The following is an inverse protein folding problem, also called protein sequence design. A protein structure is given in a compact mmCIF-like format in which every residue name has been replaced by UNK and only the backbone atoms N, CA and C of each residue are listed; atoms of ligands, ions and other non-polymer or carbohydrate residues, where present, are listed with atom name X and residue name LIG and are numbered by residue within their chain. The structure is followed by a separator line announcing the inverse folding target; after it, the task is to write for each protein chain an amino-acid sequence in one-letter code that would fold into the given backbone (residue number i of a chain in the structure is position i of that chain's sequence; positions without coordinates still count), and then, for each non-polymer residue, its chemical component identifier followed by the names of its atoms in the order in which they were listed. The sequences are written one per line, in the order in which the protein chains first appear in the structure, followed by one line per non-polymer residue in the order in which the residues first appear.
data_IF_664624074986
#
_entry.id   IF_664624074986
#
_cell.length_a   1.000
_cell.length_b   1.000
_cell.length_c   1.000
_cell.angle_alpha   90.00
_cell.angle_beta   90.00
_cell.angle_gamma   90.00
#
_symmetry.space_group_name_H-M   'P 1'
#
loop_
_entity.id
_entity.type
_entity.pdbx_description
1 polymer ?
#
# COMPACT_ATOMS: atom_id res chain seq x y z
N UNK A 1 -41.59 3.78 14.04
CA UNK A 1 -40.51 3.08 13.81
C UNK A 1 -39.74 3.50 12.37
N UNK A 2 -40.21 2.29 11.46
CA UNK A 2 -39.93 2.66 10.09
C UNK A 2 -39.91 3.99 9.37
N UNK A 3 -40.75 4.63 9.86
CA UNK A 3 -40.68 5.85 9.20
C UNK A 3 -39.49 7.28 9.76
N UNK A 4 -39.21 6.78 11.12
CA UNK A 4 -37.76 7.63 11.65
C UNK A 4 -36.95 7.27 10.64
N UNK A 5 -36.54 5.87 10.53
CA UNK A 5 -35.65 5.00 9.69
C UNK A 5 -35.44 5.08 8.30
N UNK A 6 -36.49 5.36 7.81
CA UNK A 6 -36.37 5.92 6.59
C UNK A 6 -36.28 7.48 6.30
N UNK A 7 -36.57 8.33 7.32
CA UNK A 7 -36.18 9.95 7.47
C UNK A 7 -34.52 9.87 7.55
N UNK A 8 -34.17 9.56 8.65
CA UNK A 8 -32.58 9.04 9.02
C UNK A 8 -32.07 8.34 8.05
N UNK A 9 -32.26 7.15 7.19
CA UNK A 9 -31.90 6.85 5.83
C UNK A 9 -31.55 7.70 4.61
N UNK A 10 -32.60 9.04 4.32
CA UNK A 10 -32.82 9.72 3.58
C UNK A 10 -32.18 11.00 3.77
N UNK A 11 -31.94 11.48 4.54
CA UNK A 11 -30.88 12.08 5.57
C UNK A 11 -29.71 12.41 5.36
N UNK A 12 -29.01 10.54 5.42
CA UNK A 12 -27.28 10.19 5.69
C UNK A 12 -27.36 10.12 3.93
N UNK A 13 -28.37 9.41 3.11
CA UNK A 13 -28.50 9.39 1.54
C UNK A 13 -28.13 11.22 1.24
N UNK A 14 -28.87 11.95 1.83
CA UNK A 14 -28.67 13.17 1.31
C UNK A 14 -27.00 13.99 1.41
N UNK A 15 -26.44 13.80 2.75
CA UNK A 15 -25.26 13.74 3.53
C UNK A 15 -24.64 13.75 2.47
N UNK A 16 -24.57 12.25 1.72
CA UNK A 16 -23.60 11.55 0.76
C UNK A 16 -23.86 11.74 -0.47
N UNK A 17 -24.89 12.86 -0.83
CA UNK A 17 -25.57 13.38 -2.36
C UNK A 17 -24.34 14.39 -2.72
N UNK A 18 -23.75 15.03 -1.35
CA UNK A 18 -22.61 16.39 -1.88
C UNK A 18 -21.47 15.67 -2.49
N UNK A 19 -21.16 14.41 -2.22
CA UNK A 19 -19.66 13.37 -2.04
C UNK A 19 -19.76 13.11 -3.18
N UNK A 20 -20.73 12.67 -3.75
CA UNK A 20 -20.98 11.57 -5.14
C UNK A 20 -21.19 12.99 -5.77
N UNK A 21 -21.55 14.03 -6.04
CA UNK A 21 -21.88 15.13 -7.12
C UNK A 21 -20.98 15.90 -6.97
N UNK A 22 -19.72 16.28 -5.93
CA UNK A 22 -18.74 16.38 -6.48
C UNK A 22 -17.45 15.69 -6.40
N UNK A 23 -17.76 14.55 -6.67
CA UNK A 23 -16.98 13.18 -7.59
C UNK A 23 -17.48 13.54 -8.88
N UNK A 24 -18.75 13.59 -9.47
CA UNK A 24 -19.43 13.48 -10.66
C UNK A 24 -18.89 14.93 -11.74
N UNK A 25 -18.52 16.01 -10.47
CA UNK A 25 -18.35 17.11 -11.16
C UNK A 25 -16.42 17.10 -11.64
N UNK A 26 -15.89 16.34 -10.56
CA UNK A 26 -14.41 16.29 -11.11
C UNK A 26 -13.69 14.86 -11.58
N UNK A 27 -14.61 14.13 -12.32
CA UNK A 27 -14.45 12.82 -13.00
C UNK A 27 -14.13 13.69 -14.41
N UNK A 28 -12.48 13.65 -15.32
CA UNK A 28 -12.55 13.60 -16.56
C UNK A 28 -12.94 13.55 -17.45
N UNK A 29 -13.37 14.13 -18.58
CA UNK A 29 -13.69 13.50 -20.09
C UNK A 29 -12.94 12.12 -20.14
N UNK A 30 -13.26 11.24 -20.99
CA UNK A 30 -12.31 9.92 -21.82
C UNK A 30 -10.97 10.44 -22.02
N UNK A 31 -10.87 11.65 -22.73
CA UNK A 31 -9.08 11.91 -22.81
C UNK A 31 -8.62 12.27 -21.61
N UNK A 32 -9.26 12.49 -20.47
CA UNK A 32 -8.67 12.72 -19.21
C UNK A 32 -8.65 11.18 -18.69
N UNK A 33 -8.76 10.35 -18.97
CA UNK A 33 -8.90 9.00 -18.17
C UNK A 33 -7.22 8.71 -18.37
N UNK A 34 -6.29 8.35 -17.56
CA UNK A 34 -5.45 7.61 -17.86
C UNK A 34 -5.38 5.93 -18.59
N UNK A 35 -4.56 5.66 -19.66
CA UNK A 35 -4.35 4.39 -20.29
C UNK A 35 -4.23 3.17 -19.59
N UNK A 36 -5.12 2.00 -19.84
CA UNK A 36 -4.67 1.13 -19.21
C UNK A 36 -3.28 0.21 -20.46
N UNK A 37 -2.57 0.17 -19.85
CA UNK A 37 -0.89 -0.43 -20.66
C UNK A 37 -1.33 -2.72 -21.25
N UNK A 38 -1.29 -2.83 -22.13
CA UNK A 38 -0.81 -4.16 -22.39
C UNK A 38 0.59 -4.33 -22.96
N UNK A 39 1.53 -5.15 -21.68
CA UNK A 39 3.01 -5.39 -22.15
C UNK A 39 2.95 -7.11 -22.46
N UNK A 40 3.38 -7.32 -23.68
CA UNK A 40 3.92 -8.46 -24.05
C UNK A 40 5.65 -8.86 -23.87
N UNK A 41 5.13 -9.30 -22.55
CA UNK A 41 6.46 -9.96 -22.08
C UNK A 41 7.11 -11.37 -22.94
N UNK A 42 8.64 -11.44 -23.61
CA UNK A 42 8.86 -12.29 -24.38
C UNK A 42 8.87 -13.84 -23.50
N UNK A 43 8.37 -14.81 -23.91
CA UNK A 43 8.61 -16.26 -23.08
C UNK A 43 7.28 -16.18 -22.30
N UNK A 44 6.24 -15.25 -22.25
CA UNK A 44 4.65 -15.40 -21.16
C UNK A 44 3.76 -16.29 -22.21
N UNK A 45 2.65 -16.87 -21.60
CA UNK A 45 1.56 -17.39 -22.53
C UNK A 45 0.24 -16.77 -22.54
N UNK A 46 0.96 -15.25 -21.67
CA UNK A 46 -0.57 -14.01 -21.90
C UNK A 46 0.52 -12.42 -21.34
N UNK A 47 -0.57 -11.48 -22.63
CA UNK A 47 0.16 -10.00 -21.84
C UNK A 47 -0.08 -9.73 -20.59
N UNK A 48 0.75 -9.22 -19.76
CA UNK A 48 0.41 -8.40 -18.10
C UNK A 48 -0.75 -7.58 -18.67
N UNK A 49 -1.79 -7.30 -18.31
CA UNK A 49 -2.69 -5.97 -17.95
C UNK A 49 -2.49 -5.32 -17.10
N UNK A 50 -2.11 -4.21 -17.14
CA UNK A 50 -1.88 -3.10 -16.16
C UNK A 50 -2.59 -1.86 -16.32
N UNK A 51 -3.73 -1.79 -15.12
CA UNK A 51 -4.48 -0.30 -14.78
C UNK A 51 -4.23 0.39 -13.51
N UNK A 52 -3.17 0.35 -13.31
CA UNK A 52 -2.97 0.17 -11.63
C UNK A 52 -3.14 1.78 -11.51
N UNK A 53 -2.46 2.81 -12.71
CA UNK A 53 -2.29 4.26 -12.68
C UNK A 53 -3.99 4.28 -13.08
N UNK A 54 -4.91 3.83 -13.65
CA UNK A 54 -6.53 4.28 -13.99
C UNK A 54 -6.96 3.70 -12.07
N UNK A 55 -6.53 2.90 -11.72
CA UNK A 55 -7.06 2.90 -10.38
C UNK A 55 -6.67 3.80 -9.14
N UNK A 56 -5.38 4.10 -9.67
CA UNK A 56 -4.97 5.04 -8.85
C UNK A 56 -5.84 6.86 -9.18
N UNK A 57 -5.60 6.98 -10.08
CA UNK A 57 -6.39 8.03 -10.63
C UNK A 57 -7.83 8.32 -10.00
N UNK A 58 -8.45 7.23 -10.11
CA UNK A 58 -10.29 7.00 -9.70
C UNK A 58 -10.27 7.33 -8.01
N UNK A 59 -9.11 6.51 -7.46
CA UNK A 59 -8.61 6.69 -5.81
C UNK A 59 -8.46 8.26 -5.31
N UNK A 60 -7.80 8.62 -6.59
CA UNK A 60 -7.42 9.89 -5.76
C UNK A 60 -8.76 11.20 -6.10
N UNK A 61 -9.92 10.64 -7.15
CA UNK A 61 -10.07 11.47 -7.25
C UNK A 61 -11.89 11.41 -6.58
N UNK A 62 -11.91 9.83 -5.40
CA UNK A 62 -12.68 9.59 -4.59
C UNK A 62 -12.29 10.19 -3.20
N UNK A 63 -10.93 10.43 -3.18
CA UNK A 63 -10.42 11.19 -1.51
C UNK A 63 -10.42 12.65 -2.40
N UNK A 64 -10.59 12.61 -3.32
CA UNK A 64 -10.15 14.90 -3.34
C UNK A 64 -11.85 15.23 -3.04
N UNK A 65 -12.94 14.42 -3.50
CA UNK A 65 -13.84 14.65 -3.50
C UNK A 65 -15.08 14.62 -1.48
N UNK A 66 -13.85 13.96 -1.03
CA UNK A 66 -14.26 13.62 0.24
C UNK A 66 -15.34 12.31 0.60
N UNK A 67 -15.17 11.47 -1.05
CA UNK A 67 -16.34 10.29 -0.88
C UNK A 67 -16.11 9.16 -0.25
N UNK A 68 -14.30 8.99 -0.33
CA UNK A 68 -13.60 7.88 0.68
C UNK A 68 -12.79 8.85 1.77
N UNK A 69 -12.23 7.81 2.64
CA UNK A 69 -10.90 8.76 3.92
C UNK A 69 -9.80 7.34 3.40
N UNK A 70 -10.24 6.19 2.94
CA UNK A 70 -9.25 5.48 2.30
C UNK A 70 -9.50 4.58 1.24
N UNK A 71 -8.99 4.13 0.34
CA UNK A 71 -9.06 3.08 -1.17
C UNK A 71 -7.83 2.27 -1.33
N UNK A 72 -8.10 1.14 -1.51
CA UNK A 72 -7.64 -0.02 -2.26
C UNK A 72 -7.24 0.11 -3.57
N UNK A 73 -5.93 -0.22 -4.31
CA UNK A 73 -5.27 -0.25 -5.60
C UNK A 73 -4.64 -1.44 -5.74
N UNK A 74 -4.97 -2.34 -6.51
CA UNK A 74 -4.18 -3.91 -7.03
C UNK A 74 -3.40 -3.37 -8.15
N UNK A 75 -1.78 -3.91 -7.83
CA UNK A 75 -1.11 -3.78 -9.13
C UNK A 75 -0.64 -5.46 -8.93
N UNK A 76 -1.28 -6.18 -9.96
CA UNK A 76 -1.02 -7.62 -10.05
C UNK A 76 0.32 -8.79 -10.74
N UNK A 77 -0.17 -9.76 -11.05
CA UNK A 77 0.80 -10.55 -11.73
C UNK A 77 2.14 -11.03 -11.02
N UNK A 78 2.62 -10.41 -9.95
CA UNK A 78 3.91 -10.90 -9.30
C UNK A 78 4.12 -11.90 -8.92
N UNK A 79 3.19 -13.09 -9.29
CA UNK A 79 3.19 -14.33 -8.60
C UNK A 79 3.70 -15.40 -9.52
N UNK A 80 4.89 -14.88 -10.26
CA UNK A 80 5.12 -16.03 -11.30
C UNK A 80 6.36 -16.65 -11.32
N UNK A 81 5.45 -17.65 -11.64
CA UNK A 81 5.98 -19.37 -11.57
C UNK A 81 7.00 -19.89 -12.24
N UNK A 82 7.15 -19.19 -13.84
CA UNK A 82 7.67 -19.40 -14.46
C UNK A 82 7.99 -18.02 -15.23
N UNK A 83 8.98 -17.62 -15.95
CA UNK A 83 10.07 -16.50 -16.92
C UNK A 83 9.92 -15.18 -15.73
N UNK A 84 10.29 -15.35 -14.56
CA UNK A 84 10.26 -14.47 -13.69
C UNK A 84 10.73 -13.65 -13.48
N UNK A 85 12.43 -12.90 -14.53
CA UNK A 85 13.00 -11.75 -14.73
C UNK A 85 12.38 -10.86 -15.73
N UNK A 86 11.58 -11.21 -16.65
CA UNK A 86 11.47 -10.64 -18.26
C UNK A 86 9.77 -10.31 -17.13
N UNK A 87 9.27 -10.66 -16.35
CA UNK A 87 7.87 -10.55 -16.01
C UNK A 87 8.31 -9.47 -14.63
N UNK A 88 8.96 -9.52 -13.98
CA UNK A 88 9.18 -8.83 -13.11
C UNK A 88 10.02 -7.31 -12.77
N UNK A 89 10.92 -7.58 -14.78
CA UNK A 89 11.06 -6.29 -14.73
C UNK A 89 10.29 -5.70 -15.22
N UNK A 90 9.19 -5.73 -16.06
CA UNK A 90 8.22 -5.14 -16.30
C UNK A 90 7.19 -4.52 -15.21
N UNK A 91 7.05 -5.45 -14.60
CA UNK A 91 6.07 -5.25 -13.48
C UNK A 91 6.63 -3.69 -12.22
N UNK A 92 8.09 -4.24 -12.11
CA UNK A 92 8.87 -3.05 -11.19
C UNK A 92 9.00 -1.53 -12.05
N UNK A 93 9.15 -1.78 -13.30
CA UNK A 93 9.22 -0.56 -14.30
C UNK A 93 7.58 0.37 -14.57
N UNK A 94 6.64 -0.65 -14.48
CA UNK A 94 5.66 -0.15 -14.16
C UNK A 94 4.78 0.32 -12.86
N UNK A 95 5.47 -0.19 -11.60
CA UNK A 95 5.19 0.20 -10.46
C UNK A 95 5.96 1.34 -10.26
N UNK A 96 7.27 1.56 -10.62
CA UNK A 96 7.97 3.30 -10.54
C UNK A 96 7.50 4.27 -10.97
N UNK A 97 6.94 3.80 -12.63
CA UNK A 97 6.31 5.18 -13.21
C UNK A 97 5.09 5.23 -12.58
N UNK A 98 4.29 4.21 -11.92
CA UNK A 98 2.82 4.64 -11.67
C UNK A 98 3.09 5.18 -10.02
N UNK A 99 4.21 4.66 -9.21
CA UNK A 99 4.16 5.69 -8.08
C UNK A 99 4.44 7.12 -8.76
N UNK A 100 5.65 7.13 -9.48
CA UNK A 100 5.52 8.94 -9.86
C UNK A 100 4.27 9.72 -10.69
N UNK A 101 3.52 8.75 -11.85
CA UNK A 101 2.19 9.23 -11.85
C UNK A 101 1.23 9.32 -10.62
N UNK A 102 1.03 8.67 -9.33
CA UNK A 102 0.65 8.93 -7.95
C UNK A 102 0.46 10.10 -7.39
N UNK A 103 1.93 10.67 -7.86
CA UNK A 103 2.71 11.80 -6.29
C UNK A 103 2.26 12.96 -7.43
N UNK A 104 2.27 13.02 -8.94
CA UNK A 104 2.65 14.07 -9.28
C UNK A 104 0.60 14.19 -9.83
N UNK A 105 -0.41 13.43 -9.75
CA UNK A 105 -0.95 13.69 -10.01
C UNK A 105 -2.45 14.07 -8.31
N UNK A 106 -1.62 13.41 -7.16
CA UNK A 106 -1.86 14.00 -6.15
C UNK A 106 -1.10 15.49 -5.66
N UNK A 107 -0.60 15.66 -6.19
CA UNK A 107 0.03 17.49 -6.39
C UNK A 107 -1.00 18.04 -6.73
N UNK A 108 -1.01 17.58 -8.54
CA UNK A 108 -2.55 18.24 -9.08
C UNK A 108 -3.31 18.68 -8.52
N UNK A 109 -3.82 17.70 -7.39
CA UNK A 109 -5.12 17.62 -6.79
C UNK A 109 -5.07 18.41 -5.77
N UNK A 110 -4.39 18.67 -5.15
CA UNK A 110 -3.50 19.06 -3.99
C UNK A 110 -4.06 18.00 -2.61
N UNK A 111 -3.62 17.15 -3.12
CA UNK A 111 -3.85 15.73 -2.31
C UNK A 111 -2.17 15.85 -1.29
N UNK A 112 -1.50 15.82 -1.67
CA UNK A 112 0.18 15.16 -1.65
C UNK A 112 0.37 14.93 -0.34
N UNK A 113 0.13 15.95 0.38
CA UNK A 113 0.46 16.81 1.78
C UNK A 113 -0.34 15.76 2.62
N UNK A 114 -1.32 15.28 2.89
CA UNK A 114 -2.08 14.59 3.29
C UNK A 114 -2.41 13.21 3.09
N UNK A 115 -1.44 12.61 2.57
CA UNK A 115 -1.74 11.04 2.19
C UNK A 115 -0.76 10.29 2.53
N UNK A 116 -1.32 9.57 3.38
CA UNK A 116 -0.18 8.18 3.80
C UNK A 116 -0.50 6.98 2.90
N UNK A 117 0.70 6.77 1.61
CA UNK A 117 0.63 5.48 0.70
C UNK A 117 1.25 4.53 1.68
N UNK A 118 0.92 3.23 1.71
CA UNK A 118 0.62 1.90 1.64
C UNK A 118 1.57 0.86 0.95
N UNK A 119 2.02 0.49 0.76
CA UNK A 119 2.04 -0.92 -0.23
C UNK A 119 3.10 -1.86 0.23
N UNK A 120 1.85 -2.89 0.37
CA UNK A 120 2.41 -4.14 0.52
C UNK A 120 2.16 -5.69 -0.38
N UNK A 121 3.21 -6.84 0.12
CA UNK A 121 2.80 -7.78 -0.43
C UNK A 121 2.22 -8.86 0.24
N UNK A 122 1.19 -9.77 -0.03
CA UNK A 122 1.11 -11.18 0.39
C UNK A 122 2.16 -11.98 1.22
N UNK A 123 3.19 -12.31 0.06
CA UNK A 123 3.61 -12.48 0.31
C UNK A 123 5.36 -12.40 -0.96
N UNK A 124 6.10 -13.07 -0.49
CA UNK A 124 7.18 -12.82 -1.49
C UNK A 124 7.61 -13.78 -2.23
N UNK A 125 8.96 -13.74 -3.13
CA UNK A 125 9.38 -14.79 -3.68
C UNK A 125 10.89 -15.31 -3.26
N UNK A 126 10.67 -16.96 -3.97
CA UNK A 126 12.26 -17.51 -2.98
C UNK A 126 13.47 -16.96 -3.29
N UNK A 127 14.62 -16.83 -3.35
CA UNK A 127 16.19 -16.72 -3.31
C UNK A 127 16.65 -17.78 -4.45
N UNK A 128 15.63 -18.49 -4.88
CA UNK A 128 16.52 -19.68 -5.69
C UNK A 128 15.12 -19.34 -6.78
N UNK A 129 15.44 -19.90 -8.11
CA UNK A 129 14.58 -20.68 -9.40
C UNK A 129 13.91 -21.91 -8.94
N UNK A 130 13.07 -22.37 -9.26
CA UNK A 130 12.44 -23.01 -10.22
C UNK A 130 12.61 -24.17 -11.59
N UNK A 131 12.05 -25.11 -11.76
CA UNK A 131 12.28 -25.59 -12.76
C UNK A 131 11.48 -24.68 -14.01
N UNK A 132 10.98 -24.00 -13.85
CA UNK A 132 10.46 -23.16 -14.64
C UNK A 132 11.02 -21.57 -15.36
N UNK A 133 12.25 -21.55 -14.75
CA UNK A 133 12.66 -20.47 -14.70
C UNK A 133 12.24 -19.30 -13.51
N UNK A 134 10.84 -19.67 -13.09
CA UNK A 134 10.04 -19.16 -11.99
C UNK A 134 11.11 -18.83 -10.54
N UNK A 135 9.56 -18.58 -9.44
CA UNK A 135 10.43 -18.95 -7.91
C UNK A 135 9.06 -19.46 -7.49
N UNK A 136 9.28 -19.65 -6.08
CA UNK A 136 8.14 -20.38 -5.41
C UNK A 136 7.75 -19.38 -4.38
N UNK A 137 6.47 -19.38 -3.69
CA UNK A 137 6.38 -18.59 -2.50
C UNK A 137 7.23 -18.78 -1.33
N UNK A 138 7.13 -17.16 -0.76
CA UNK A 138 8.16 -17.13 0.26
C UNK A 138 7.82 -15.91 1.60
N UNK A 139 7.55 -16.76 2.90
CA UNK A 139 6.57 -16.05 3.68
C UNK A 139 7.32 -14.85 4.39
N UNK A 140 8.29 -14.50 3.79
CA UNK A 140 9.05 -12.99 4.01
C UNK A 140 8.81 -12.38 2.62
N UNK A 141 8.11 -10.71 3.08
CA UNK A 141 7.82 -9.88 2.11
C UNK A 141 8.17 -8.27 2.91
N UNK A 142 8.05 -7.40 2.02
CA UNK A 142 8.45 -6.14 2.62
C UNK A 142 7.15 -5.00 2.50
N UNK A 143 6.94 -3.65 3.09
CA UNK A 143 6.13 -2.88 3.12
C UNK A 143 6.82 -1.78 2.75
N UNK A 144 6.72 -0.88 1.71
CA UNK A 144 7.00 0.64 1.06
C UNK A 144 5.85 1.54 1.98
N UNK A 145 6.44 2.19 2.64
CA UNK A 145 5.56 3.52 3.32
C UNK A 145 5.79 5.11 2.98
N UNK A 146 5.09 5.25 2.33
CA UNK A 146 5.66 6.94 1.79
C UNK A 146 4.55 8.16 1.94
N UNK A 147 5.04 9.31 2.90
CA UNK A 147 4.30 10.41 3.15
C UNK A 147 5.22 11.39 2.58
N UNK A 148 4.63 12.33 1.87
CA UNK A 148 5.49 14.05 1.30
C UNK A 148 6.33 14.66 2.55
N UNK A 149 7.44 14.74 2.33
CA UNK A 149 8.16 15.46 3.47
C UNK A 149 8.13 14.36 4.36
N UNK A 150 8.30 13.22 4.70
CA UNK A 150 8.11 12.56 5.98
C UNK A 150 9.35 12.34 6.33
N UNK A 151 9.20 13.22 7.89
CA UNK A 151 10.87 13.18 8.30
C UNK A 151 11.08 12.01 9.05
N UNK A 152 10.31 10.69 9.33
CA UNK A 152 10.43 9.29 9.30
C UNK A 152 11.06 8.31 8.04
N UNK A 153 10.96 8.81 7.22
CA UNK A 153 11.55 8.31 5.58
C UNK A 153 12.82 7.84 5.25
N UNK A 154 12.83 7.94 4.25
CA UNK A 154 14.69 7.77 3.48
C UNK A 154 15.15 6.92 4.06
N UNK A 155 14.70 5.38 4.74
CA UNK A 155 15.53 4.69 5.93
C UNK A 155 14.69 3.11 5.27
N UNK A 156 15.10 2.05 5.57
CA UNK A 156 14.54 0.61 5.56
C UNK A 156 15.00 -0.11 7.28
N UNK A 157 13.53 -0.37 7.67
CA UNK A 157 13.67 -1.16 9.03
C UNK A 157 13.54 -2.90 8.56
N UNK A 158 14.43 -2.95 9.15
CA UNK A 158 14.28 -4.79 9.29
C UNK A 158 15.54 -4.94 8.24
N UNK A 159 15.75 -6.66 8.29
CA UNK A 159 16.87 -6.90 8.12
C UNK A 159 16.39 -8.49 7.51
N UNK A 160 17.28 -9.32 6.57
CA UNK A 160 17.14 -11.16 6.01
C UNK A 160 18.44 -10.93 5.70
N UNK A 161 18.72 -12.50 6.31
CA UNK A 161 20.19 -12.92 5.88
C UNK A 161 20.08 -13.62 4.44
N UNK A 162 21.18 -14.03 3.77
CA UNK A 162 21.51 -14.16 2.23
C UNK A 162 20.19 -15.39 1.60
N UNK A 163 20.06 -15.91 2.33
CA UNK A 163 18.37 -16.94 2.06
C UNK A 163 17.06 -16.26 2.24
N UNK A 164 17.30 -14.56 2.71
CA UNK A 164 15.97 -14.07 2.87
C UNK A 164 15.17 -14.21 4.05
N UNK A 165 15.66 -15.20 4.94
CA UNK A 165 15.28 -15.12 6.22
C UNK A 165 15.59 -14.22 6.76
N UNK A 166 14.07 -13.38 7.71
CA UNK A 166 13.97 -12.68 8.46
C UNK A 166 15.05 -12.72 9.82
N UNK A 167 15.90 -11.35 10.79
CA UNK A 167 16.58 -11.59 11.53
C UNK A 167 15.60 -10.37 12.19
N UNK A 168 16.26 -10.83 13.27
CA UNK A 168 15.35 -10.14 14.78
C UNK A 168 15.88 -9.11 14.83
N UNK A 169 14.81 -7.74 15.09
CA UNK A 169 15.59 -6.41 15.60
C UNK A 169 14.96 -6.03 17.09
N UNK A 170 15.87 -5.15 17.84
CA UNK A 170 15.39 -4.35 18.70
C UNK A 170 14.29 -3.17 18.60
N UNK A 171 13.37 -3.79 19.75
CA UNK A 171 11.89 -3.46 19.64
C UNK A 171 12.14 -1.70 19.69
N UNK A 172 12.66 -1.15 20.20
CA UNK A 172 12.98 0.54 20.67
C UNK A 172 14.19 1.19 19.85
N UNK A 173 15.13 0.21 19.41
CA UNK A 173 16.34 1.13 18.67
C UNK A 173 15.82 0.69 16.79
N UNK A 174 15.23 0.02 16.52
CA UNK A 174 15.36 -0.87 15.42
C UNK A 174 16.58 -1.33 14.87
N UNK A 175 17.58 -1.91 15.97
CA UNK A 175 18.88 -1.97 15.29
C UNK A 175 18.60 -3.97 14.69
N UNK A 176 19.66 -4.80 14.50
CA UNK A 176 19.88 -5.97 14.56
C UNK A 176 19.95 -6.28 15.84
N UNK A 177 19.02 -7.62 16.28
CA UNK A 177 19.47 -7.84 17.65
C UNK A 177 18.76 -9.30 17.16
N UNK A 178 19.94 -10.31 17.94
CA UNK A 178 19.86 -12.20 17.79
C UNK A 178 18.39 -12.43 18.60
N UNK A 179 18.44 -11.39 19.60
CA UNK A 179 17.12 -11.82 21.11
C UNK A 179 15.83 -11.31 21.00
N UNK A 180 15.98 -10.20 19.43
CA UNK A 180 15.32 -9.34 18.95
C UNK A 180 13.43 -9.52 18.53
N UNK A 181 13.11 -8.96 18.44
CA UNK A 181 11.22 -9.43 17.11
C UNK A 181 11.60 -9.59 16.04
N UNK A 182 10.74 -10.31 15.22
CA UNK A 182 10.97 -10.51 14.12
C UNK A 182 9.67 -9.57 13.52
N UNK A 183 9.93 -8.92 12.66
CA UNK A 183 9.06 -8.26 12.10
C UNK A 183 8.04 -8.67 11.24
N UNK A 184 6.71 -8.38 11.50
CA UNK A 184 5.74 -9.20 10.85
C UNK A 184 4.43 -7.87 10.00
N UNK A 185 3.31 -8.31 9.40
CA UNK A 185 2.74 -7.64 9.40
C UNK A 185 1.56 -6.87 10.70
N UNK A 186 1.65 -7.34 11.50
CA UNK A 186 0.55 -6.82 12.55
C UNK A 186 1.50 -5.72 13.12
N UNK A 187 2.86 -5.95 13.01
CA UNK A 187 3.88 -4.47 13.35
C UNK A 187 3.55 -3.14 13.10
N UNK A 188 3.62 -3.47 11.43
CA UNK A 188 3.45 -2.50 10.68
C UNK A 188 2.22 -2.04 10.83
N UNK A 189 0.48 -2.86 10.98
CA UNK A 189 -0.13 -1.89 11.21
C UNK A 189 -0.71 -1.56 12.12
N UNK A 190 -0.08 -2.39 13.12
CA UNK A 190 0.03 -1.33 15.03
C UNK A 190 0.68 0.25 15.08
N UNK A 191 1.70 -0.11 14.28
CA UNK A 191 2.87 0.97 14.02
C UNK A 191 1.48 2.59 13.00
N UNK A 192 1.13 1.93 12.20
CA UNK A 192 0.47 3.13 11.18
C UNK A 192 -1.05 3.36 12.23
N UNK A 193 -1.71 2.47 12.91
CA UNK A 193 -2.57 2.68 13.99
C UNK A 193 -2.34 3.94 14.65
N UNK A 194 -1.20 3.59 15.33
CA UNK A 194 -0.50 4.41 16.45
C UNK A 194 -0.07 5.71 15.12
N UNK A 195 0.62 5.87 14.57
CA UNK A 195 0.75 6.76 13.65
C UNK A 195 -0.60 7.77 13.06
N UNK A 196 -1.47 6.85 12.77
CA UNK A 196 -2.52 7.66 12.56
C UNK A 196 -3.67 8.26 13.28
N UNK A 197 -3.45 7.56 14.78
CA UNK A 197 -4.36 7.79 15.56
C UNK A 197 -5.54 7.41 16.39
N UNK A 198 -5.69 6.64 15.51
CA UNK A 198 -7.07 5.72 15.74
C UNK A 198 -6.75 4.19 15.84
N UNK A 199 -5.31 3.75 17.15
CA UNK A 199 -5.34 2.74 17.69
C UNK A 199 -6.60 2.15 18.43
N UNK A 200 -6.62 2.99 19.39
CA UNK A 200 -7.97 3.40 20.65
C UNK A 200 -9.60 3.00 19.83
N UNK A 201 -9.64 3.78 18.84
CA UNK A 201 -10.52 3.07 17.91
C UNK A 201 -10.82 2.04 17.48
N UNK A 202 -9.72 1.30 17.18
CA UNK A 202 -9.57 -0.15 16.39
C UNK A 202 -9.29 -1.30 17.89
N UNK A 203 -9.18 -0.81 19.10
CA UNK A 203 -8.93 -1.34 20.31
C UNK A 203 -10.43 -1.65 20.75
N UNK A 204 -11.56 -0.61 20.65
CA UNK A 204 -12.92 -0.07 20.77
C UNK A 204 -13.88 -1.11 19.96
N UNK A 205 -13.47 -1.78 19.02
CA UNK A 205 -13.77 -2.84 17.97
C UNK A 205 -13.39 -3.90 17.72
N UNK A 206 -12.64 -4.08 18.61
CA UNK A 206 -11.90 -5.72 18.67
C UNK A 206 -10.90 -5.88 17.19
N UNK A 207 -10.40 -4.98 16.96
CA UNK A 207 -9.69 -5.06 15.81
C UNK A 207 -8.04 -4.13 16.14
N UNK A 208 -8.10 -4.16 17.62
CA UNK A 208 -6.36 -3.80 18.28
C UNK A 208 -5.62 -4.81 18.14
N UNK A 209 -4.53 -4.48 18.49
CA UNK A 209 -3.09 -5.36 17.94
C UNK A 209 -2.55 -5.01 19.67
N UNK A 210 -3.30 -5.58 20.45
CA UNK A 210 -2.63 -5.18 22.08
C UNK A 210 -1.33 -5.93 22.15
N UNK A 211 -1.68 -7.61 22.17
CA UNK A 211 -0.81 -8.33 21.86
C UNK A 211 0.80 -8.59 21.18
N UNK A 212 0.75 -6.94 20.28
CA UNK A 212 1.86 -6.80 19.45
C UNK A 212 2.63 -6.05 19.96
N UNK A 213 4.22 -6.27 20.39
CA UNK A 213 4.89 -5.32 20.58
C UNK A 213 5.36 -4.31 19.66
N UNK A 214 5.22 -2.51 20.37
CA UNK A 214 5.58 -2.06 19.30
C UNK A 214 6.23 -1.16 18.82
N UNK A 215 6.70 -0.93 17.23
CA UNK A 215 7.52 -0.39 16.87
C UNK A 215 7.91 0.83 16.23
N UNK A 216 8.43 1.54 16.55
CA UNK A 216 8.34 3.24 15.87
C UNK A 216 9.09 3.57 15.04
N UNK A 217 8.26 2.74 14.05
CA UNK A 217 8.84 2.81 12.49
C UNK A 217 8.49 4.30 11.98
N UNK A 218 7.69 5.04 12.97
CA UNK A 218 7.13 6.09 12.52
C UNK A 218 8.18 7.58 13.45
N UNK A 219 8.98 7.20 14.07
CA UNK A 219 10.08 7.92 14.91
C UNK A 219 10.96 8.31 14.06
N UNK A 220 11.35 9.75 13.84
CA UNK A 220 12.50 10.36 12.84
C UNK A 220 13.86 10.28 13.57
N UNK A 221 13.86 10.21 14.93
CA UNK A 221 15.20 9.64 15.64
C UNK A 221 15.93 8.76 15.81
N UNK A 222 14.68 7.68 15.11
CA UNK A 222 15.64 6.28 15.04
C UNK A 222 16.43 6.29 14.29
N UNK A 223 17.45 5.18 13.98
CA UNK A 223 18.46 5.12 12.87
C UNK A 223 18.01 3.44 12.97
N UNK A 224 17.77 2.79 11.27
CA UNK A 224 18.15 1.86 11.14
C UNK A 224 18.98 0.99 11.07
N UNK A 225 20.45 1.67 10.42
CA UNK A 225 21.67 2.02 10.77
C UNK A 225 22.68 2.45 10.82
N UNK A 226 23.38 1.83 11.63
CA UNK A 226 24.98 2.36 12.64
C UNK A 226 25.78 1.64 12.82
#
# INVERSE_FOLDING_TARGET
MRERQNIARFSEARASRESLARLADIIPGEEGIVDSYEVNVPGSTWPLYLNVQQQMQGALLVLKSGLGAAVEVSLEHFDTHENHDLQHEALYAHLADSLDFFWDYAEELGLAERILLVIGSDFGRTNSYNDGNGKDHWPIGSYMIMEKNAPWGNRVVGLTDELHFARGINAQTLKEDSNGVYITPSHVHKAIQQYMGFDLFAEDLGHGLGDVEPLPLFDPFKATFG
#
